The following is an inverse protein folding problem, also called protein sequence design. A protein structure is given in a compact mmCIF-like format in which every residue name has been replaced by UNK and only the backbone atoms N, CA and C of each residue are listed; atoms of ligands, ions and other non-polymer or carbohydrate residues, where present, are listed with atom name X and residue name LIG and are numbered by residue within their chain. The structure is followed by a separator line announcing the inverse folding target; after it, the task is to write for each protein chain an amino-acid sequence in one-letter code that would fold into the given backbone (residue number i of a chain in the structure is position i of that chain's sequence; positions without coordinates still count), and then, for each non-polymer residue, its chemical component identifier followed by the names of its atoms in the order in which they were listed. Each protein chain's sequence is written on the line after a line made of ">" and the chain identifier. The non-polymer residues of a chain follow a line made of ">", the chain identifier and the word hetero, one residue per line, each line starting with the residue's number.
data_IF_499160651543
#
_entry.id   IF_499160651543
#
_cell.length_a   1.000
_cell.length_b   1.000
_cell.length_c   1.000
_cell.angle_alpha   90.00
_cell.angle_beta   90.00
_cell.angle_gamma   90.00
#
_symmetry.space_group_name_H-M   'P 1'
#
loop_
_entity.id
_entity.type
_entity.pdbx_description
1 polymer ?
#
# COMPACT_ATOMS: atom_id res chain seq x y z
N UNK A 1 0.80 29.14 -37.93
CA UNK A 1 1.23 29.16 -39.60
C UNK A 1 2.38 27.97 -38.99
N UNK A 2 2.86 26.92 -39.95
CA UNK A 2 2.92 26.16 -40.46
C UNK A 2 2.96 24.75 -40.30
N UNK A 3 2.14 23.67 -40.91
CA UNK A 3 2.29 22.43 -40.37
C UNK A 3 3.32 22.04 -40.75
N UNK A 4 3.48 20.42 -40.62
CA UNK A 4 4.01 19.45 -41.39
C UNK A 4 3.57 18.03 -41.00
N UNK A 5 2.95 17.78 -41.77
CA UNK A 5 2.28 16.19 -42.11
C UNK A 5 3.80 15.18 -42.30
N UNK A 6 3.59 14.42 -41.68
CA UNK A 6 4.65 12.99 -42.61
C UNK A 6 3.94 12.10 -42.37
N UNK A 7 4.09 11.36 -43.53
CA UNK A 7 3.49 10.08 -43.84
C UNK A 7 3.81 8.60 -43.30
N UNK A 8 2.89 7.61 -43.49
CA UNK A 8 2.85 6.48 -43.18
C UNK A 8 3.40 5.82 -44.24
N UNK A 9 4.17 4.70 -44.15
CA UNK A 9 4.61 3.89 -45.12
C UNK A 9 5.08 2.32 -44.35
N UNK A 10 3.83 1.76 -44.56
CA UNK A 10 3.48 0.42 -44.63
C UNK A 10 4.24 -0.67 -45.72
N UNK A 11 5.38 -1.27 -45.21
CA UNK A 11 5.93 -2.65 -46.10
C UNK A 11 4.98 -4.02 -45.78
N UNK A 12 4.74 -4.08 -46.79
CA UNK A 12 4.14 -6.13 -47.03
C UNK A 12 5.50 -6.72 -47.36
N UNK A 13 6.08 -7.36 -46.70
CA UNK A 13 6.83 -8.63 -47.33
C UNK A 13 6.09 -9.98 -47.31
N UNK A 14 5.72 -9.79 -48.63
CA UNK A 14 5.22 -11.40 -48.89
C UNK A 14 6.44 -12.68 -48.95
N UNK A 15 6.44 -13.31 -48.48
CA UNK A 15 7.29 -14.66 -48.42
C UNK A 15 6.36 -16.10 -48.71
N UNK A 16 7.29 -16.66 -49.99
CA UNK A 16 5.81 -17.68 -50.46
C UNK A 16 6.22 -19.04 -49.76
N UNK A 17 5.63 -20.10 -49.91
CA UNK A 17 5.36 -21.20 -49.85
C UNK A 17 6.19 -22.32 -49.99
N UNK A 18 6.56 -22.59 -49.33
CA UNK A 18 7.33 -24.33 -50.18
C UNK A 18 6.79 -25.29 -49.11
N UNK A 19 6.15 -25.91 -50.37
CA UNK A 19 5.15 -27.12 -49.56
C UNK A 19 6.06 -28.44 -49.77
N UNK A 20 6.06 -28.79 -48.26
CA UNK A 20 6.76 -30.24 -48.05
C UNK A 20 5.58 -31.39 -47.82
N UNK A 21 5.34 -32.25 -48.36
CA UNK A 21 4.33 -32.92 -47.84
C UNK A 21 5.37 -34.63 -47.13
N UNK A 22 5.20 -34.65 -45.59
CA UNK A 22 5.68 -36.19 -44.96
C UNK A 22 4.03 -36.13 -44.68
N UNK A 23 3.24 -37.85 -44.99
CA UNK A 23 2.93 -38.61 -44.83
C UNK A 23 3.00 -39.18 -43.46
N UNK A 24 2.61 -38.70 -42.37
CA UNK A 24 2.16 -39.17 -41.12
C UNK A 24 1.11 -39.26 -40.25
N UNK A 25 0.42 -39.95 -40.54
CA UNK A 25 -1.08 -40.86 -39.54
C UNK A 25 -0.67 -40.92 -38.22
N UNK A 26 -0.64 -39.46 -37.35
CA UNK A 26 -1.15 -39.52 -36.25
C UNK A 26 -2.65 -39.70 -35.77
N UNK A 27 -2.87 -40.90 -35.22
CA UNK A 27 -4.13 -40.47 -34.46
C UNK A 27 -4.39 -39.57 -33.77
N UNK A 28 -5.76 -39.08 -33.85
CA UNK A 28 -6.49 -37.98 -33.34
C UNK A 28 -6.44 -38.96 -32.01
N UNK A 29 -6.06 -38.05 -30.70
CA UNK A 29 -6.22 -38.35 -29.19
C UNK A 29 -7.45 -38.17 -29.54
N UNK A 30 -8.94 -38.58 -29.53
CA UNK A 30 -10.19 -38.33 -29.26
C UNK A 30 -9.51 -37.40 -27.33
N UNK A 31 -10.25 -35.90 -28.00
CA UNK A 31 -10.26 -34.91 -26.54
C UNK A 31 -11.55 -35.40 -26.19
N UNK A 32 -11.25 -35.51 -24.90
CA UNK A 32 -12.52 -35.86 -23.57
C UNK A 32 -13.21 -34.74 -23.61
N UNK A 33 -14.59 -34.91 -24.51
CA UNK A 33 -15.36 -33.68 -24.35
C UNK A 33 -15.26 -32.92 -22.59
N UNK A 34 -14.67 -31.67 -22.89
CA UNK A 34 -14.75 -30.73 -21.96
C UNK A 34 -16.30 -30.86 -21.19
N UNK A 35 -15.92 -31.73 -20.08
CA UNK A 35 -17.42 -31.23 -19.18
C UNK A 35 -18.60 -30.44 -18.88
N UNK A 36 -19.73 -30.81 -19.45
CA UNK A 36 -20.46 -29.68 -19.44
C UNK A 36 -20.39 -28.82 -18.04
N UNK A 37 -20.02 -27.26 -17.95
CA UNK A 37 -20.15 -26.70 -17.14
C UNK A 37 -21.00 -27.06 -15.84
N UNK A 38 -20.51 -26.85 -14.67
CA UNK A 38 -21.01 -27.35 -13.57
C UNK A 38 -22.36 -26.40 -13.38
N UNK A 39 -23.75 -26.38 -12.66
CA UNK A 39 -24.59 -25.76 -12.75
C UNK A 39 -24.31 -24.72 -11.65
N UNK A 40 -23.69 -23.66 -11.91
CA UNK A 40 -23.44 -22.30 -11.16
C UNK A 40 -22.54 -21.72 -12.11
N UNK A 41 -21.95 -22.30 -12.95
CA UNK A 41 -20.48 -21.23 -13.54
C UNK A 41 -21.30 -20.40 -15.19
N UNK A 42 -21.06 -19.53 -14.98
CA UNK A 42 -21.54 -18.51 -15.94
C UNK A 42 -20.63 -17.48 -16.16
N UNK A 43 -20.42 -17.30 -17.49
CA UNK A 43 -19.89 -16.04 -18.09
C UNK A 43 -20.05 -14.41 -17.19
N UNK A 44 -19.36 -13.81 -17.16
CA UNK A 44 -18.74 -12.87 -16.46
C UNK A 44 -18.38 -11.67 -17.24
N UNK A 45 -18.40 -10.46 -17.08
CA UNK A 45 -17.59 -9.63 -17.38
C UNK A 45 -16.45 -8.78 -16.89
N UNK A 46 -15.71 -9.39 -15.57
CA UNK A 46 -15.01 -9.18 -14.72
C UNK A 46 -14.24 -10.60 -14.59
N UNK A 47 -13.10 -10.11 -13.93
CA UNK A 47 -11.93 -11.17 -13.58
C UNK A 47 -11.63 -10.39 -12.09
N UNK A 48 -11.65 -11.10 -11.49
CA UNK A 48 -10.87 -10.81 -9.87
C UNK A 48 -10.23 -11.72 -9.09
N UNK A 49 -9.02 -10.93 -8.70
CA UNK A 49 -8.26 -11.39 -7.70
C UNK A 49 -7.62 -10.83 -6.80
N UNK A 50 -6.61 -11.24 -5.70
CA UNK A 50 -5.91 -10.58 -4.10
C UNK A 50 -4.23 -10.32 -5.01
N UNK A 51 -3.95 -9.01 -4.12
CA UNK A 51 -2.27 -8.63 -4.29
C UNK A 51 -2.12 -9.74 -3.31
N UNK A 52 -1.83 -10.18 -2.11
CA UNK A 52 -1.82 -10.54 -1.14
C UNK A 52 -3.03 -11.52 -0.42
N UNK A 53 -2.89 -12.52 0.10
CA UNK A 53 -3.39 -13.02 1.42
C UNK A 53 -3.69 -11.59 2.59
N UNK A 54 -4.75 -11.58 3.29
CA UNK A 54 -5.26 -10.68 4.21
C UNK A 54 -4.27 -11.03 5.20
N UNK A 55 -3.22 -9.72 5.30
CA UNK A 55 -2.38 -9.63 6.73
C UNK A 55 -3.12 -9.11 7.67
N UNK A 56 -2.69 -9.28 8.96
CA UNK A 56 -3.54 -9.47 10.37
C UNK A 56 -2.51 -8.35 10.88
N UNK A 57 -3.25 -7.06 11.33
CA UNK A 57 -2.89 -5.97 12.24
C UNK A 57 -3.41 -5.82 13.44
N UNK A 58 -3.05 -5.60 14.88
CA UNK A 58 -3.50 -5.01 16.05
C UNK A 58 -3.51 -3.74 15.50
N UNK A 59 -5.09 -2.86 15.63
CA UNK A 59 -5.06 -1.59 15.54
C UNK A 59 -4.76 -0.96 16.46
N UNK A 60 -4.21 0.91 16.66
CA UNK A 60 -4.71 1.60 18.37
C UNK A 60 -6.40 1.58 18.79
N UNK A 61 -6.95 1.59 17.68
CA UNK A 61 -8.37 1.36 17.69
C UNK A 61 -9.28 0.54 18.69
N UNK A 62 -8.49 -0.67 19.05
CA UNK A 62 -8.63 -1.66 19.65
C UNK A 62 -9.14 -2.77 18.39
N UNK A 63 -9.06 -3.18 17.30
CA UNK A 63 -9.65 -4.13 16.90
C UNK A 63 -8.43 -4.20 15.87
N UNK A 64 -8.67 -5.60 15.27
CA UNK A 64 -7.85 -6.40 14.39
C UNK A 64 -8.22 -6.05 12.68
N UNK A 65 -6.95 -5.42 11.91
CA UNK A 65 -7.24 -5.15 10.60
C UNK A 65 -6.61 -6.45 9.61
N UNK A 66 -7.51 -6.66 9.09
CA UNK A 66 -6.43 -7.76 7.66
C UNK A 66 -6.92 -6.69 6.60
N UNK A 67 -5.77 -6.82 6.04
CA UNK A 67 -4.89 -6.19 4.64
C UNK A 67 -4.91 -6.31 3.82
N UNK A 68 -5.48 -6.03 2.25
CA UNK A 68 -5.26 -6.79 1.04
C UNK A 68 -5.65 -5.94 0.22
N UNK A 69 -5.54 -6.08 -1.22
CA UNK A 69 -6.07 -5.42 -1.92
C UNK A 69 -7.00 -6.41 -3.28
N UNK A 70 -7.63 -5.93 -3.77
CA UNK A 70 -8.67 -6.84 -4.56
C UNK A 70 -8.38 -6.23 -5.73
N UNK A 71 -7.92 -6.59 -7.20
CA UNK A 71 -7.58 -6.25 -8.32
C UNK A 71 -8.53 -6.67 -9.27
N UNK A 72 -9.89 -6.11 -9.72
CA UNK A 72 -11.12 -6.23 -10.97
C UNK A 72 -10.09 -5.92 -12.13
N UNK A 73 -10.33 -6.76 -12.68
CA UNK A 73 -10.15 -6.12 -14.12
C UNK A 73 -11.43 -6.52 -15.13
N UNK A 74 -11.66 -5.27 -15.64
CA UNK A 74 -12.56 -5.85 -16.72
C UNK A 74 -12.24 -6.36 -18.35
N UNK A 75 -12.72 -7.45 -17.82
CA UNK A 75 -12.17 -8.20 -19.54
C UNK A 75 -13.57 -8.37 -20.49
N UNK A 76 -14.60 -7.44 -20.49
CA UNK A 76 -15.55 -7.22 -21.66
C UNK A 76 -15.33 -5.74 -22.63
N UNK A 77 -15.88 -5.81 -23.27
CA UNK A 77 -15.75 -4.79 -24.60
C UNK A 77 -16.47 -3.19 -24.12
N UNK A 78 -17.10 -3.73 -22.85
CA UNK A 78 -17.90 -1.65 -22.55
C UNK A 78 -17.38 -1.35 -21.21
N UNK A 79 -17.47 -0.35 -20.65
CA UNK A 79 -17.37 -0.04 -19.13
C UNK A 79 -17.92 -0.69 -18.23
N UNK A 80 -17.30 -0.89 -17.03
CA UNK A 80 -17.86 -2.08 -15.97
C UNK A 80 -18.23 -1.09 -14.93
N UNK A 81 -18.89 -1.12 -14.37
CA UNK A 81 -18.88 -0.11 -12.94
C UNK A 81 -19.59 -0.98 -11.51
N UNK A 82 -18.54 -1.26 -10.52
CA UNK A 82 -18.58 -1.75 -9.36
C UNK A 82 -19.48 -1.26 -8.95
N UNK A 83 -20.61 -2.15 -8.34
CA UNK A 83 -21.88 -1.78 -7.12
C UNK A 83 -22.12 -2.24 -6.09
N UNK A 84 -21.50 -3.19 -5.45
CA UNK A 84 -21.39 -3.50 -4.25
C UNK A 84 -20.34 -4.71 -3.52
N UNK A 85 -19.46 -5.04 -3.01
CA UNK A 85 -18.47 -5.70 -2.63
C UNK A 85 -19.08 -5.95 -0.98
N UNK A 86 -19.11 -7.34 -0.59
CA UNK A 86 -19.21 -8.20 0.87
C UNK A 86 -18.39 -9.03 0.84
N UNK A 87 -18.00 -8.75 2.23
CA UNK A 87 -16.97 -10.00 2.48
C UNK A 87 -17.72 -10.52 3.79
N UNK A 88 -17.49 -11.91 3.47
CA UNK A 88 -18.27 -13.14 4.46
C UNK A 88 -17.32 -13.81 5.72
N UNK A 89 -17.78 -14.09 6.76
CA UNK A 89 -16.45 -15.36 7.08
C UNK A 89 -16.88 -16.52 7.29
N UNK A 90 -16.32 -17.29 7.57
CA UNK A 90 -16.39 -19.21 6.55
C UNK A 90 -18.13 -19.58 7.78
N UNK A 91 -18.24 -18.38 8.60
CA UNK A 91 -19.62 -18.98 9.49
C UNK A 91 -20.69 -18.25 8.59
N UNK A 92 -20.64 -17.33 7.67
CA UNK A 92 -21.44 -16.75 7.08
C UNK A 92 -21.86 -14.94 7.56
N UNK A 93 -21.32 -14.68 8.46
CA UNK A 93 -21.20 -13.66 9.07
C UNK A 93 -20.90 -12.47 7.99
N UNK A 94 -21.05 -11.00 7.83
CA UNK A 94 -21.18 -10.22 6.77
C UNK A 94 -19.80 -9.10 7.50
N UNK A 95 -18.44 -9.50 7.13
CA UNK A 95 -17.56 -8.64 8.25
C UNK A 95 -17.42 -7.07 7.40
N UNK A 96 -17.66 -7.33 6.04
CA UNK A 96 -17.77 -5.54 5.60
C UNK A 96 -19.08 -5.63 4.22
N UNK A 97 -19.61 -4.34 4.48
CA UNK A 97 -20.37 -4.22 2.56
C UNK A 97 -20.12 -2.73 2.70
N UNK A 98 -19.79 -2.98 1.27
CA UNK A 98 -19.05 -1.41 0.38
C UNK A 98 -20.07 -1.37 -0.65
N UNK A 99 -21.53 -0.50 -0.53
CA UNK A 99 -22.09 -0.02 -1.04
C UNK A 99 -21.59 0.77 -2.71
N UNK A 100 -22.28 1.53 -3.33
CA UNK A 100 -21.22 2.35 -4.69
C UNK A 100 -20.84 3.35 -3.92
N UNK A 101 -21.25 4.24 -2.59
CA UNK A 101 -20.97 5.11 -2.15
C UNK A 101 -19.04 5.13 -1.49
N UNK A 102 -19.42 3.66 -0.58
CA UNK A 102 -18.40 2.95 -0.16
C UNK A 102 -17.11 3.10 -0.92
N UNK A 103 -17.27 2.28 -2.05
CA UNK A 103 -16.72 1.99 -3.29
C UNK A 103 -16.06 3.30 -3.70
N UNK A 104 -16.29 4.34 -3.77
CA UNK A 104 -16.04 5.57 -4.45
C UNK A 104 -14.65 5.92 -3.58
N UNK A 105 -14.60 5.44 -1.71
CA UNK A 105 -13.58 6.17 -1.37
C UNK A 105 -12.85 4.98 -1.74
N UNK A 106 -12.60 3.21 -1.94
CA UNK A 106 -11.83 2.65 -2.08
C UNK A 106 -11.20 2.26 -3.00
N UNK A 107 -11.75 2.53 -3.77
CA UNK A 107 -11.31 2.23 -5.59
C UNK A 107 -10.48 3.22 -6.08
N UNK A 108 -9.49 2.53 -6.81
CA UNK A 108 -8.11 3.32 -7.47
C UNK A 108 -7.40 3.08 -8.47
N UNK A 109 -6.84 3.50 -9.61
CA UNK A 109 -6.10 2.94 -10.69
C UNK A 109 -4.90 2.06 -9.83
N UNK A 110 -4.59 1.58 -10.71
CA UNK A 110 -3.46 0.75 -9.80
C UNK A 110 -2.07 1.49 -9.07
N UNK A 111 -1.75 2.52 -9.59
CA UNK A 111 -0.56 3.40 -9.35
C UNK A 111 -1.32 5.04 -8.72
N UNK A 112 -1.33 5.01 -7.39
CA UNK A 112 -2.07 6.58 -7.25
C UNK A 112 -3.45 6.41 -7.00
N UNK A 113 -3.95 7.83 -5.63
CA UNK A 113 -5.40 7.60 -5.23
C UNK A 113 -6.58 7.99 -6.13
N UNK A 114 -6.10 8.01 -7.62
CA UNK A 114 -7.53 8.80 -8.06
C UNK A 114 -8.75 7.62 -8.21
N UNK A 115 -10.03 7.95 -7.46
CA UNK A 115 -10.74 7.09 -7.34
C UNK A 115 -11.22 6.29 -8.91
N UNK A 116 -11.76 5.08 -9.12
CA UNK A 116 -11.98 4.62 -10.48
C UNK A 116 -12.93 3.57 -10.11
N UNK A 117 -14.48 3.57 -10.17
CA UNK A 117 -15.08 2.73 -9.36
C UNK A 117 -15.77 2.59 -11.44
N UNK A 118 -15.71 3.49 -11.94
CA UNK A 118 -16.14 3.17 -13.47
C UNK A 118 -14.85 1.85 -14.15
N UNK A 119 -14.68 1.33 -14.38
CA UNK A 119 -13.72 -0.10 -14.91
C UNK A 119 -13.78 0.32 -16.61
N UNK A 120 -12.83 1.07 -17.15
CA UNK A 120 -12.91 0.86 -18.83
C UNK A 120 -12.66 -0.83 -19.49
N UNK A 121 -13.37 -0.87 -21.03
CA UNK A 121 -13.11 -1.95 -21.44
C UNK A 121 -11.00 -2.26 -21.50
N UNK A 122 -10.77 -3.98 -20.85
CA UNK A 122 -9.65 -3.74 -20.48
C UNK A 122 -8.72 -3.05 -19.56
N UNK A 123 -9.69 -2.30 -18.35
CA UNK A 123 -8.78 -1.71 -17.78
C UNK A 123 -8.73 -3.04 -16.03
N UNK A 124 -7.94 -2.23 -15.49
CA UNK A 124 -7.99 -2.61 -13.84
C UNK A 124 -7.61 -1.83 -13.12
N UNK A 125 -8.22 -1.86 -11.88
CA UNK A 125 -8.71 -1.14 -10.85
C UNK A 125 -8.26 -2.44 -9.53
N UNK A 126 -7.83 -1.63 -8.54
CA UNK A 126 -7.49 -1.94 -7.15
C UNK A 126 -8.97 -1.32 -5.81
N UNK A 127 -8.96 -2.02 -5.18
CA UNK A 127 -10.00 -1.91 -4.10
C UNK A 127 -9.26 -1.96 -3.06
N UNK A 128 -8.78 -1.19 -2.41
CA UNK A 128 -8.24 -1.32 -0.88
C UNK A 128 -9.37 -1.32 0.10
N UNK A 129 -8.66 -3.06 0.59
CA UNK A 129 -10.15 -4.13 1.43
C UNK A 129 -8.85 -3.24 3.03
N UNK A 130 -9.92 -2.95 3.68
CA UNK A 130 -9.48 -3.30 5.22
C UNK A 130 -10.65 -3.76 5.95
N UNK A 131 -10.68 -4.99 6.12
CA UNK A 131 -11.70 -5.76 6.95
C UNK A 131 -11.42 -5.84 8.60
N UNK A 132 -11.91 -5.14 9.88
CA UNK A 132 -11.93 -5.51 10.80
C UNK A 132 -12.53 -6.09 11.42
N UNK A 133 -12.11 -7.18 12.37
CA UNK A 133 -12.16 -7.69 13.46
C UNK A 133 -12.09 -7.43 14.81
N UNK A 134 -13.10 -7.94 15.56
CA UNK A 134 -12.63 -7.99 17.36
C UNK A 134 -11.27 -8.75 17.32
N UNK A 135 -10.24 -8.32 18.13
CA UNK A 135 -9.10 -8.80 18.70
C UNK A 135 -9.09 -10.01 19.43
N UNK A 136 -8.68 -11.17 19.08
CA UNK A 136 -8.49 -12.65 19.23
C UNK A 136 -9.44 -13.30 18.46
N UNK A 137 -10.75 -12.90 17.73
CA UNK A 137 -10.91 -13.15 17.22
C UNK A 137 -10.59 -14.77 15.73
N UNK A 138 -10.56 -16.10 16.12
CA UNK A 138 -10.08 -16.42 15.18
C UNK A 138 -10.49 -16.80 14.18
N UNK A 139 -10.00 -15.91 12.44
CA UNK A 139 -10.76 -15.98 11.51
C UNK A 139 -9.66 -16.66 10.20
N UNK A 140 -9.62 -17.99 9.82
CA UNK A 140 -9.34 -18.95 8.67
C UNK A 140 -9.49 -18.31 7.12
N UNK A 141 -10.34 -17.72 6.37
CA UNK A 141 -10.37 -17.23 5.72
C UNK A 141 -11.50 -15.77 5.40
N UNK A 142 -11.32 -15.66 4.42
CA UNK A 142 -12.38 -14.43 3.95
C UNK A 142 -13.30 -14.93 2.31
N UNK A 143 -14.07 -14.94 2.27
CA UNK A 143 -15.14 -14.68 1.12
C UNK A 143 -15.41 -13.80 0.29
N UNK A 144 -15.66 -13.40 -0.74
CA UNK A 144 -16.20 -12.40 -1.28
C UNK A 144 -17.39 -12.35 -2.50
N UNK A 145 -18.55 -11.82 -2.02
CA UNK A 145 -19.25 -11.36 -3.01
C UNK A 145 -19.43 -10.19 -4.01
N UNK A 146 -19.41 -9.85 -4.99
CA UNK A 146 -18.96 -9.00 -6.20
C UNK A 146 -20.36 -8.67 -6.69
N UNK A 147 -20.65 -7.26 -6.93
CA UNK A 147 -22.00 -6.96 -7.80
C UNK A 147 -21.53 -5.76 -8.67
N UNK A 148 -21.82 -5.59 -10.05
CA UNK A 148 -21.51 -5.26 -10.89
C UNK A 148 -22.24 -4.64 -12.22
N UNK A 149 -22.45 -3.70 -13.01
CA UNK A 149 -23.19 -3.61 -13.45
C UNK A 149 -22.26 -2.66 -15.06
N UNK A 150 -22.77 -2.95 -16.19
CA UNK A 150 -22.96 -3.07 -17.78
C UNK A 150 -23.57 -2.08 -18.32
N UNK A 151 -23.74 -1.17 -19.12
CA UNK A 151 -24.80 -0.32 -19.68
C UNK A 151 -25.53 -1.42 -20.94
N UNK A 152 -26.74 -0.91 -20.43
CA UNK A 152 -28.00 -1.82 -20.98
C UNK A 152 -28.28 -1.98 -22.91
N UNK A 153 -27.20 -0.82 -23.30
CA UNK A 153 -27.38 -0.77 -24.82
C UNK A 153 -25.62 -1.27 -24.77
N UNK A 154 -24.45 -2.00 -24.10
CA UNK A 154 -23.71 -2.12 -24.66
C UNK A 154 -23.25 -3.39 -25.75
N UNK A 155 -22.05 -3.32 -26.26
CA UNK A 155 -22.24 -4.20 -27.19
C UNK A 155 -22.15 -5.63 -26.25
N UNK A 156 -22.66 -6.37 -27.29
CA UNK A 156 -22.68 -8.14 -26.73
C UNK A 156 -23.11 -8.12 -25.31
N UNK A 157 -23.30 -7.29 -24.40
CA UNK A 157 -23.92 -7.69 -23.55
C UNK A 157 -24.58 -8.72 -23.22
N UNK A 158 -25.31 -9.41 -23.96
CA UNK A 158 -26.16 -10.73 -23.86
C UNK A 158 -24.93 -11.69 -23.56
N UNK A 159 -23.96 -11.75 -23.71
CA UNK A 159 -22.65 -12.65 -23.61
C UNK A 159 -22.45 -12.75 -21.30
N UNK A 160 -22.70 -12.13 -21.20
CA UNK A 160 -23.01 -12.27 -19.73
C UNK A 160 -24.05 -12.23 -18.57
N UNK A 161 -23.98 -13.79 -18.22
CA UNK A 161 -24.61 -14.26 -17.75
C UNK A 161 -24.73 -14.51 -16.39
N UNK A 162 -23.85 -13.64 -15.70
CA UNK A 162 -23.94 -13.31 -14.46
C UNK A 162 -23.49 -11.44 -14.03
N UNK A 163 -24.13 -11.09 -13.14
CA UNK A 163 -23.93 -9.31 -12.78
C UNK A 163 -23.54 -9.55 -11.66
N UNK A 164 -23.92 -10.43 -10.49
CA UNK A 164 -22.97 -10.69 -9.17
C UNK A 164 -22.17 -12.43 -9.34
N UNK A 165 -20.99 -12.15 -9.01
CA UNK A 165 -20.27 -13.35 -8.51
C UNK A 165 -19.68 -13.49 -7.35
N UNK A 166 -19.33 -14.26 -7.04
CA UNK A 166 -18.32 -15.36 -6.03
C UNK A 166 -16.74 -14.72 -6.47
N UNK A 167 -16.28 -13.50 -5.88
CA UNK A 167 -14.87 -13.22 -5.64
C UNK A 167 -13.84 -14.60 -5.24
N UNK A 168 -12.53 -14.31 -4.99
CA UNK A 168 -11.46 -14.81 -4.32
C UNK A 168 -11.99 -15.52 -3.11
N UNK A 169 -11.97 -16.86 -2.28
CA UNK A 169 -11.98 -17.54 -0.83
C UNK A 169 -10.47 -16.99 -1.08
N UNK A 170 -9.93 -16.33 -0.17
CA UNK A 170 -8.49 -15.84 0.45
C UNK A 170 -8.40 -16.09 1.74
N UNK A 171 -7.41 -17.45 2.33
CA UNK A 171 -7.00 -17.85 3.58
C UNK A 171 -6.32 -16.44 4.16
N UNK A 172 -6.64 -16.23 5.82
CA UNK A 172 -5.69 -14.80 6.13
C UNK A 172 -4.79 -16.06 6.64
N UNK A 173 -3.79 -14.66 6.26
CA UNK A 173 -2.01 -15.31 6.40
C UNK A 173 -1.83 -15.41 8.00
N UNK A 174 -1.24 -16.75 7.99
CA UNK A 174 -0.77 -17.31 9.39
C UNK A 174 0.43 -16.67 9.84
N UNK A 175 1.02 -15.81 9.32
CA UNK A 175 2.05 -15.24 10.05
C UNK A 175 1.66 -13.94 11.52
N UNK A 176 2.16 -14.27 12.46
CA UNK A 176 1.72 -13.42 13.91
C UNK A 176 2.53 -12.20 13.33
N UNK A 177 2.01 -10.86 13.92
CA UNK A 177 2.38 -9.54 13.76
C UNK A 177 4.04 -9.43 14.42
N UNK A 178 4.74 -9.14 13.96
CA UNK A 178 6.20 -8.62 14.77
C UNK A 178 5.98 -7.78 15.81
N UNK A 179 6.04 -7.77 16.94
CA UNK A 179 6.23 -6.97 18.26
C UNK A 179 7.99 -6.51 17.88
N UNK A 180 8.17 -4.85 17.61
CA UNK A 180 9.11 -4.53 17.90
C UNK A 180 9.11 -3.23 18.62
N UNK A 181 10.35 -2.79 19.23
CA UNK A 181 10.40 -1.23 19.32
C UNK A 181 10.10 -0.22 18.60
N UNK A 182 9.70 1.23 19.28
CA UNK A 182 9.51 2.13 18.39
C UNK A 182 10.81 2.81 17.71
N UNK A 183 11.21 3.40 16.72
CA UNK A 183 12.03 3.44 15.65
C UNK A 183 12.47 4.71 16.39
N UNK A 184 11.80 5.82 17.27
CA UNK A 184 11.86 7.41 17.30
C UNK A 184 11.86 7.23 19.41
N UNK A 185 11.76 8.55 19.43
CA UNK A 185 10.98 9.00 20.96
C UNK A 185 10.91 9.86 21.26
N UNK A 186 9.93 10.14 22.21
CA UNK A 186 9.32 11.27 22.33
C UNK A 186 7.80 11.59 21.90
N UNK A 187 7.34 12.81 22.20
CA UNK A 187 5.70 13.05 21.95
C UNK A 187 5.89 13.73 20.90
N UNK A 188 4.56 13.51 20.14
CA UNK A 188 4.02 14.35 19.27
C UNK A 188 4.36 13.70 17.69
N UNK A 189 4.54 12.28 17.89
CA UNK A 189 4.92 11.90 16.29
C UNK A 189 3.49 11.12 15.53
N UNK A 190 3.06 11.98 14.42
CA UNK A 190 1.94 11.98 13.55
C UNK A 190 2.41 10.74 12.66
N UNK A 191 1.38 9.60 12.58
CA UNK A 191 1.16 9.10 11.52
C UNK A 191 1.12 9.78 10.33
N UNK A 192 1.95 10.56 9.62
CA UNK A 192 1.37 11.21 8.12
C UNK A 192 1.09 10.39 7.43
N UNK A 193 1.80 9.25 7.21
CA UNK A 193 1.05 8.30 5.97
C UNK A 193 0.75 6.77 7.19
N UNK A 194 -0.06 5.83 6.87
CA UNK A 194 -0.01 4.51 7.54
C UNK A 194 -1.01 3.72 7.23
N UNK A 195 -0.84 2.52 7.86
CA UNK A 195 -1.91 1.36 8.34
C UNK A 195 -3.04 2.54 8.28
N UNK A 196 -4.54 2.24 7.98
CA UNK A 196 -5.27 1.25 7.43
C UNK A 196 -6.24 1.94 6.17
N UNK A 197 -6.02 3.33 6.58
CA UNK A 197 -7.46 3.90 5.66
C UNK A 197 -6.46 4.11 3.89
N UNK A 198 -7.46 3.69 2.98
CA UNK A 198 -7.77 3.87 1.50
C UNK A 198 -7.24 5.59 1.38
N UNK A 199 -7.46 5.96 2.32
CA UNK A 199 -6.83 7.48 1.97
C UNK A 199 -4.99 7.68 2.25
N UNK A 200 -4.72 6.84 2.74
CA UNK A 200 -3.33 6.88 3.20
C UNK A 200 -2.85 6.93 1.67
N UNK A 201 -1.17 7.86 1.63
CA UNK A 201 -0.53 7.36 0.00
C UNK A 201 -0.03 5.93 0.33
N UNK A 202 0.77 5.45 1.30
CA UNK A 202 1.12 4.04 1.30
C UNK A 202 0.11 3.01 1.14
N UNK A 203 -0.99 3.29 1.17
CA UNK A 203 -2.22 2.40 0.58
C UNK A 203 -2.48 2.59 -0.76
N UNK A 204 -2.22 3.50 -1.62
CA UNK A 204 -1.72 3.73 -2.94
C UNK A 204 -0.47 3.06 -3.38
N UNK A 205 0.33 3.07 -3.08
CA UNK A 205 1.61 2.38 -3.60
C UNK A 205 1.36 0.67 -4.03
N UNK A 206 1.36 0.42 -5.50
CA UNK A 206 1.40 -0.83 -5.77
C UNK A 206 2.56 -0.95 -7.25
N UNK A 207 3.25 -1.23 -7.11
CA UNK A 207 4.45 -1.47 -7.66
C UNK A 207 4.72 -2.95 -8.64
N UNK A 208 4.62 -2.97 -9.83
CA UNK A 208 4.78 -4.40 -10.76
C UNK A 208 6.31 -4.61 -10.44
N UNK A 209 6.39 -5.77 -9.68
CA UNK A 209 7.60 -6.43 -9.98
C UNK A 209 8.46 -7.52 -10.80
N UNK A 210 8.86 -7.49 -11.40
CA UNK A 210 9.58 -8.78 -12.53
C UNK A 210 8.68 -8.97 -13.22
N UNK A 211 7.70 -8.30 -13.44
CA UNK A 211 6.61 -8.62 -14.50
C UNK A 211 5.60 -9.26 -14.49
N UNK A 212 5.85 -10.21 -12.64
CA UNK A 212 5.56 -11.29 -12.24
C UNK A 212 3.89 -11.25 -11.62
N UNK A 213 4.20 -9.96 -10.69
CA UNK A 213 3.05 -9.64 -9.15
C UNK A 213 3.33 -8.35 -9.10
N UNK A 214 2.37 -8.15 -8.59
CA UNK A 214 1.96 -6.54 -8.03
C UNK A 214 2.24 -6.67 -6.48
N UNK A 215 3.27 -6.03 -6.56
CA UNK A 215 4.31 -5.39 -4.76
C UNK A 215 3.58 -4.65 -4.40
N UNK A 216 3.73 -4.92 -3.08
CA UNK A 216 2.77 -3.68 -1.81
C UNK A 216 4.05 -3.69 -0.65
N UNK A 217 4.75 -2.24 -1.35
CA UNK A 217 5.41 -2.61 -0.01
C UNK A 217 5.20 -1.72 1.38
N UNK A 218 4.35 -0.87 1.12
CA UNK A 218 4.04 0.17 2.11
C UNK A 218 2.94 -0.07 2.77
N UNK A 219 2.21 -1.19 2.98
CA UNK A 219 0.92 -1.35 3.86
C UNK A 219 1.09 -1.19 4.72
N UNK A 220 1.70 -1.47 5.81
CA UNK A 220 2.15 -1.31 7.03
C UNK A 220 3.29 0.23 7.38
N UNK A 221 3.99 0.37 6.09
CA UNK A 221 4.56 1.75 6.53
C UNK A 221 4.35 2.82 6.95
N UNK A 222 4.90 3.76 7.72
CA UNK A 222 4.46 4.90 8.68
C UNK A 222 5.45 5.66 8.05
N UNK A 223 4.87 7.14 7.78
CA UNK A 223 5.52 8.48 7.50
C UNK A 223 5.61 9.12 8.78
N UNK A 224 6.72 9.07 9.63
CA UNK A 224 6.55 9.62 11.25
C UNK A 224 6.79 10.95 10.98
N UNK A 225 6.23 12.37 10.96
CA UNK A 225 6.42 13.86 11.07
C UNK A 225 5.95 14.15 12.62
N UNK A 226 6.97 14.86 13.25
CA UNK A 226 6.53 15.27 14.91
C UNK A 226 5.57 16.81 14.70
N UNK A 227 4.53 16.45 15.76
CA UNK A 227 3.89 17.99 15.61
C UNK A 227 4.48 18.57 16.99
N UNK A 228 4.07 19.61 16.95
CA UNK A 228 3.94 21.03 17.99
C UNK A 228 2.96 21.82 18.02
N UNK A 229 2.49 21.90 18.93
CA UNK A 229 0.80 22.54 19.11
C UNK A 229 -0.04 22.13 17.90
N UNK A 230 -0.16 20.96 17.08
CA UNK A 230 -1.07 20.43 15.91
C UNK A 230 0.00 21.34 15.04
N UNK A 231 1.21 21.79 14.40
CA UNK A 231 1.77 21.80 13.65
C UNK A 231 3.40 21.13 12.91
N UNK A 232 3.39 20.68 12.08
CA UNK A 232 4.71 19.98 11.95
C UNK A 232 6.07 20.94 11.52
N UNK A 233 6.09 21.90 11.55
CA UNK A 233 7.28 23.62 11.13
C UNK A 233 6.96 24.99 11.66
N UNK A 234 7.67 25.40 12.21
CA UNK A 234 7.63 26.48 12.77
C UNK A 234 8.08 27.60 11.40
N UNK A 235 7.52 29.10 11.71
CA UNK A 235 7.83 29.63 10.51
C UNK A 235 7.04 29.39 9.20
N UNK A 236 7.70 29.18 7.91
CA UNK A 236 7.04 29.10 6.60
C UNK A 236 7.55 27.61 6.33
N UNK A 237 8.54 26.80 7.08
CA UNK A 237 8.86 25.17 6.79
C UNK A 237 9.77 25.58 5.75
N UNK A 238 10.09 26.61 5.30
CA UNK A 238 10.95 26.58 3.78
C UNK A 238 12.19 25.49 4.01
N UNK A 239 12.88 25.49 5.35
CA UNK A 239 14.32 24.53 5.24
C UNK A 239 13.96 23.43 6.21
N UNK A 240 14.87 22.23 6.58
CA UNK A 240 14.22 21.08 7.27
C UNK A 240 14.76 21.51 8.81
N UNK A 241 15.25 22.17 9.19
CA UNK A 241 15.78 22.93 10.38
C UNK A 241 14.51 23.62 11.15
N UNK A 242 13.66 23.78 10.15
CA UNK A 242 12.27 24.27 10.97
C UNK A 242 11.08 23.34 10.97
N UNK A 243 11.38 22.44 10.66
CA UNK A 243 10.52 21.06 10.86
C UNK A 243 10.95 20.09 12.33
N UNK A 244 10.15 20.02 13.07
CA UNK A 244 10.00 19.48 14.38
C UNK A 244 10.41 18.25 14.85
N UNK A 245 10.92 17.27 13.74
CA UNK A 245 11.18 16.37 13.61
C UNK A 245 12.56 15.95 13.06
N UNK A 246 13.32 17.23 12.27
CA UNK A 246 14.10 17.15 11.80
C UNK A 246 15.46 16.72 12.81
N UNK A 247 16.41 15.80 12.14
CA UNK A 247 17.33 15.63 13.71
C UNK A 247 17.27 14.74 14.74
N UNK A 248 15.77 14.26 14.49
CA UNK A 248 15.40 13.16 16.00
C UNK A 248 16.58 11.89 15.17
N UNK A 249 16.51 11.31 16.96
CA UNK A 249 17.60 10.28 16.64
C UNK A 249 16.91 8.85 16.57
N UNK A 250 16.71 8.73 15.05
CA UNK A 250 16.60 7.30 14.61
C UNK A 250 17.03 6.06 14.92
N UNK A 251 16.47 4.80 15.69
CA UNK A 251 16.21 3.80 16.50
C UNK A 251 16.36 2.28 15.88
N UNK A 252 17.56 1.33 16.30
CA UNK A 252 17.14 0.36 15.92
C UNK A 252 15.20 -0.47 16.94
N UNK A 253 14.84 -0.96 15.42
CA UNK A 253 13.47 -1.74 16.50
C UNK A 253 13.83 -2.47 17.31
N UNK A 254 14.90 -3.46 16.88
CA UNK A 254 15.24 -5.15 17.48
C UNK A 254 16.49 -4.78 17.53
N UNK A 255 17.01 -5.98 18.32
CA UNK A 255 18.47 -6.59 17.76
C UNK A 255 18.36 -6.99 16.32
N UNK A 256 19.57 -6.86 15.40
CA UNK A 256 19.55 -7.00 14.54
C UNK A 256 20.97 -6.99 13.57
N UNK A 257 21.07 -7.49 12.09
CA UNK A 257 21.91 -7.32 11.19
C UNK A 257 22.14 -6.20 10.52
N UNK A 258 23.09 -4.78 9.97
CA UNK A 258 23.05 -4.25 9.44
C UNK A 258 23.14 -4.77 8.18
N UNK A 259 21.84 -4.63 7.10
CA UNK A 259 22.09 -5.32 5.27
C UNK A 259 22.61 -4.55 4.73
N UNK A 260 21.69 -3.17 4.22
CA UNK A 260 22.06 -2.40 3.41
C UNK A 260 22.19 -0.95 4.38
N UNK A 261 23.26 -0.18 3.71
CA UNK A 261 22.95 1.08 4.03
C UNK A 261 23.34 2.65 2.55
N UNK A 262 22.62 3.17 2.87
CA UNK A 262 22.57 4.60 1.34
C UNK A 262 23.07 5.69 2.12
N UNK A 263 24.04 6.01 1.88
CA UNK A 263 24.46 7.38 2.36
C UNK A 263 25.14 8.40 1.41
N UNK A 264 24.87 9.66 1.55
CA UNK A 264 25.66 10.60 0.19
C UNK A 264 24.14 11.59 -0.66
N UNK A 265 22.90 10.90 -0.59
CA UNK A 265 21.92 12.21 -1.04
C UNK A 265 22.18 13.48 -0.34
N UNK A 266 21.81 14.42 -1.33
CA UNK A 266 21.15 16.04 -0.44
C UNK A 266 19.96 15.75 0.28
N UNK A 267 19.49 17.13 1.54
CA UNK A 267 18.40 17.07 1.66
C UNK A 267 17.62 17.91 0.51
N UNK A 268 16.40 17.36 0.48
CA UNK A 268 15.41 17.92 -0.40
C UNK A 268 14.92 19.29 0.60
N UNK A 269 14.42 20.29 -0.71
CA UNK A 269 13.96 21.47 -0.12
C UNK A 269 12.31 21.52 0.35
N UNK A 270 12.22 21.48 1.51
CA UNK A 270 10.97 20.72 2.14
C UNK A 270 9.81 21.97 1.38
N UNK A 271 8.88 21.20 0.95
CA UNK A 271 7.46 22.13 0.64
C UNK A 271 7.75 22.53 -0.99
N UNK A 272 9.01 21.83 -2.10
CA UNK A 272 9.31 22.45 -3.20
C UNK A 272 8.95 20.95 -4.20
N UNK A 273 8.94 20.98 -5.14
CA UNK A 273 8.76 20.03 -6.23
C UNK A 273 10.14 18.71 -5.70
N UNK A 274 10.21 17.81 -5.43
CA UNK A 274 11.33 16.94 -5.63
C UNK A 274 12.26 16.61 -6.85
N UNK A 275 13.11 16.49 -6.61
CA UNK A 275 14.41 16.35 -7.25
C UNK A 275 15.13 15.30 -7.07
N UNK A 276 16.02 15.15 -8.58
CA UNK A 276 17.75 13.66 -8.58
C UNK A 276 16.57 12.29 -8.78
N UNK A 277 15.31 11.98 -8.78
CA UNK A 277 14.55 10.79 -8.59
C UNK A 277 14.70 10.45 -10.09
N UNK A 278 16.17 10.12 -10.51
CA UNK A 278 16.49 9.10 -11.86
C UNK A 278 16.18 7.32 -11.72
N UNK A 279 16.20 6.60 -10.80
CA UNK A 279 16.14 5.52 -10.50
C UNK A 279 15.65 4.95 -9.35
N UNK A 280 15.20 3.72 -9.34
CA UNK A 280 14.51 3.60 -8.21
C UNK A 280 14.79 3.54 -6.65
N UNK A 281 16.37 3.45 -6.55
CA UNK A 281 17.03 3.85 -5.42
C UNK A 281 17.53 5.04 -4.78
N UNK A 282 16.82 5.88 -5.55
CA UNK A 282 16.98 7.31 -5.19
C UNK A 282 15.56 7.39 -4.04
N UNK A 283 14.75 7.14 -4.22
CA UNK A 283 13.24 7.10 -3.29
C UNK A 283 13.77 6.85 -2.09
N UNK A 284 14.42 6.02 -1.53
CA UNK A 284 14.64 5.85 -0.10
C UNK A 284 15.45 7.07 0.46
N UNK A 285 16.62 8.13 -0.78
CA UNK A 285 17.63 8.96 -0.15
C UNK A 285 18.65 8.30 0.73
N UNK A 286 19.13 8.60 1.81
CA UNK A 286 20.15 8.07 2.94
C UNK A 286 18.98 7.40 4.04
N UNK A 287 19.77 5.77 3.39
CA UNK A 287 18.68 4.68 4.36
C UNK A 287 19.32 3.84 4.75
N UNK A 288 18.90 3.33 6.17
CA UNK A 288 19.47 1.70 6.84
C UNK A 288 18.43 0.88 6.74
N UNK A 289 18.75 -0.53 6.28
CA UNK A 289 17.92 -1.70 6.25
C UNK A 289 18.53 -2.86 7.59
N UNK A 290 17.99 -3.12 8.19
CA UNK A 290 18.34 -3.89 9.70
C UNK A 290 17.28 -5.64 8.54
N UNK A 291 18.09 -6.83 9.20
CA UNK A 291 17.83 -7.63 9.18
C UNK A 291 17.60 -8.12 10.59
N UNK A 292 16.04 -8.17 11.28
CA UNK A 292 15.77 -8.48 12.12
C UNK A 292 15.28 -9.60 13.47
N UNK A 293 15.11 -10.52 11.94
CA UNK A 293 14.87 -11.81 11.92
C UNK A 293 14.76 -12.54 10.85
N UNK A 294 15.16 -13.71 9.74
CA UNK A 294 15.00 -14.39 8.75
C UNK A 294 14.30 -13.97 8.03
N UNK A 295 14.21 -13.19 6.71
CA UNK A 295 13.37 -12.70 5.37
C UNK A 295 12.22 -11.30 6.40
N UNK A 296 12.52 -11.23 7.51
CA UNK A 296 12.14 -9.45 8.01
C UNK A 296 13.20 -8.53 8.29
N UNK A 297 13.21 -7.68 7.17
CA UNK A 297 13.83 -6.45 7.36
C UNK A 297 12.82 -5.04 7.90
N UNK A 298 13.67 -4.51 8.83
CA UNK A 298 13.12 -3.29 9.27
C UNK A 298 13.72 -1.90 8.18
N UNK A 299 13.49 -1.08 7.13
CA UNK A 299 13.54 -0.28 6.37
C UNK A 299 12.91 1.10 7.26
N UNK A 300 14.49 1.98 7.18
CA UNK A 300 14.28 3.76 7.60
C UNK A 300 15.10 4.12 6.31
N UNK A 301 14.22 5.60 5.88
CA UNK A 301 14.33 5.92 4.57
C UNK A 301 14.63 7.30 5.40
N UNK A 302 14.90 8.46 4.46
CA UNK A 302 14.76 9.70 4.32
C UNK A 302 16.04 10.49 5.22
N UNK A 303 17.26 9.60 6.11
CA UNK A 303 17.88 10.15 6.88
C UNK A 303 19.10 10.98 6.21
N UNK A 304 19.18 12.00 7.53
CA UNK A 304 20.38 12.97 6.74
C UNK A 304 21.52 12.84 6.13
N UNK A 305 22.08 13.42 5.81
CA UNK A 305 23.34 12.91 5.18
C UNK A 305 24.75 12.66 5.69
N UNK A 306 25.12 11.96 5.86
CA UNK A 306 26.91 12.05 6.88
C UNK A 306 26.27 11.31 8.33
N UNK A 307 24.82 11.06 8.41
CA UNK A 307 24.49 11.14 10.00
C UNK A 307 24.27 9.64 10.81
N UNK A 308 24.35 8.66 9.31
CA UNK A 308 24.47 7.23 9.24
C UNK A 308 25.58 6.85 10.33
N UNK A 309 25.70 5.89 11.53
CA UNK A 309 26.42 5.40 12.11
C UNK A 309 26.90 3.71 11.86
N UNK A 310 26.69 3.18 11.25
CA UNK A 310 26.54 1.94 11.33
C UNK A 310 26.97 1.70 9.86
N UNK A 311 27.67 0.95 9.84
CA UNK A 311 27.93 0.11 8.59
C UNK A 311 27.80 -1.07 8.29
N UNK A 312 26.96 -1.86 7.24
CA UNK A 312 26.78 -3.13 6.29
C UNK A 312 27.52 -3.77 7.37
N UNK A 313 27.19 -4.86 7.95
CA UNK A 313 27.33 -6.19 8.73
C UNK A 313 27.59 -6.13 9.82
N UNK A 314 27.32 -4.83 10.78
CA UNK A 314 27.17 -4.39 11.84
C UNK A 314 25.97 -5.34 12.66
N UNK A 315 26.50 -5.63 13.79
CA UNK A 315 25.15 -5.81 14.77
C UNK A 315 24.88 -4.47 15.64
N UNK A 316 23.21 -4.63 15.67
CA UNK A 316 23.04 -3.80 16.71
C UNK A 316 21.72 -3.95 17.36
N UNK A 317 21.63 -2.90 18.49
CA UNK A 317 21.01 -3.51 19.76
C UNK A 317 19.54 -2.94 19.41
N UNK A 318 18.64 -3.19 20.29
CA UNK A 318 17.13 -2.41 20.53
C UNK A 318 17.66 -1.28 20.74
N UNK A 319 17.47 0.03 20.25
CA UNK A 319 17.66 1.38 20.66
C UNK A 319 18.41 2.20 20.50
N UNK A 320 19.65 1.05 19.69
CA UNK A 320 20.87 1.88 19.07
C UNK A 320 20.52 2.93 18.27
N UNK A 321 21.17 4.10 17.95
CA UNK A 321 21.12 4.91 17.17
C UNK A 321 21.75 4.57 15.89
N UNK A 322 20.81 4.52 14.66
CA UNK A 322 21.16 4.41 13.56
C UNK A 322 21.99 5.18 12.49
N UNK A 323 20.97 6.68 12.61
CA UNK A 323 21.36 7.96 12.44
C UNK A 323 20.75 9.06 12.41
N UNK A 324 20.60 9.81 11.97
CA UNK A 324 19.37 11.37 12.31
C UNK A 324 18.21 11.84 11.00
N UNK A 325 17.01 11.81 11.74
CA UNK A 325 15.69 12.16 10.60
C UNK A 325 15.95 13.34 10.14
N UNK A 326 16.05 13.16 8.47
CA UNK A 326 16.33 13.78 7.43
C UNK A 326 14.87 14.02 6.24
N UNK A 327 15.56 14.93 5.66
CA UNK A 327 14.64 14.92 4.16
C UNK A 327 14.91 15.05 3.05
N UNK A 328 15.59 13.57 2.61
CA UNK A 328 16.85 12.80 1.37
C UNK A 328 15.90 12.01 0.71
N UNK A 329 15.88 11.92 -0.68
CA UNK A 329 15.36 11.13 -1.20
C UNK A 329 13.64 11.74 -1.95
N UNK A 330 12.92 10.59 -1.88
CA UNK A 330 11.32 11.11 -2.13
C UNK A 330 10.54 11.86 -1.05
N UNK A 331 10.92 12.79 -0.82
CA UNK A 331 10.68 13.51 0.73
C UNK A 331 10.50 15.22 -0.16
N UNK A 332 8.95 15.24 0.89
CA UNK A 332 8.57 16.68 0.76
C UNK A 332 9.17 17.52 1.73
N UNK A 333 9.15 17.10 2.80
CA UNK A 333 9.32 17.29 4.55
C UNK A 333 9.70 15.92 5.51
N UNK A 334 10.71 17.09 6.17
CA UNK A 334 11.73 16.28 7.14
C UNK A 334 10.49 15.13 7.92
N UNK A 335 10.72 13.85 7.61
CA UNK A 335 9.64 13.04 7.97
C UNK A 335 10.85 11.45 8.26
N UNK A 336 10.38 10.51 8.90
CA UNK A 336 11.34 9.37 9.24
C UNK A 336 10.05 7.94 8.21
N UNK A 337 10.88 7.36 6.94
CA UNK A 337 9.98 6.56 6.25
C UNK A 337 10.25 4.79 7.52
N UNK A 338 9.18 4.92 7.67
CA UNK A 338 9.65 2.96 8.55
C UNK A 338 8.82 2.21 8.14
N UNK A 339 9.35 0.81 8.16
CA UNK A 339 8.43 -0.09 8.06
C UNK A 339 8.65 -1.43 7.91
N UNK A 340 8.26 -3.03 7.66
CA UNK A 340 8.99 -4.31 7.96
C UNK A 340 8.75 -4.22 6.59
N UNK A 341 9.58 -5.38 6.06
CA UNK A 341 9.32 -5.93 4.67
C UNK A 341 9.92 -7.48 4.69
N UNK A 342 9.88 -7.80 3.55
CA UNK A 342 10.09 -8.92 3.14
C UNK A 342 11.36 -9.31 2.89
N UNK A 343 12.16 -8.18 2.14
CA UNK A 343 13.10 -8.42 0.76
C UNK A 343 13.94 -7.69 1.47
N UNK A 344 15.47 -7.66 1.63
CA UNK A 344 16.39 -6.36 1.91
C UNK A 344 16.14 -5.41 0.82
N UNK A 345 15.87 -5.23 -0.67
CA UNK A 345 15.13 -4.29 -1.26
C UNK A 345 14.02 -3.81 -1.29
N UNK A 346 14.13 -2.80 -0.28
CA UNK A 346 12.21 -2.08 -0.40
C UNK A 346 11.60 -1.63 -1.69
N UNK A 347 12.68 -1.66 -2.82
CA UNK A 347 11.69 -1.67 -3.93
C UNK A 347 10.79 -3.29 -4.63
N UNK A 348 11.44 -4.51 -4.31
CA UNK A 348 10.51 -5.06 -4.14
C UNK A 348 9.80 -5.99 -2.79
N UNK A 349 10.36 -5.71 -1.74
CA UNK A 349 9.83 -6.08 -0.64
C UNK A 349 8.50 -6.28 -0.92
N UNK A 350 7.39 -7.22 -0.27
CA UNK A 350 6.50 -6.63 0.35
C UNK A 350 6.13 -6.69 1.83
N UNK A 351 5.85 -5.62 2.32
CA UNK A 351 4.98 -5.06 3.90
C UNK A 351 4.81 -6.27 4.56
N UNK A 352 5.13 -6.07 5.69
CA UNK A 352 4.74 -7.27 6.84
C UNK A 352 4.03 -6.76 8.25
N UNK A 353 3.48 -7.24 8.56
CA UNK A 353 2.44 -6.56 9.57
C UNK A 353 3.47 -6.60 10.69
N UNK A 354 3.29 -5.86 11.45
CA UNK A 354 4.01 -5.08 13.06
C UNK A 354 3.35 -4.46 13.68
N UNK A 355 3.53 -4.58 14.79
CA UNK A 355 2.93 -3.74 16.53
C UNK A 355 4.46 -3.49 17.32
N UNK A 356 4.55 -2.00 17.47
CA UNK A 356 4.91 -1.79 18.44
C UNK A 356 4.69 -2.18 19.68
N UNK A 357 5.50 -2.53 20.85
CA UNK A 357 5.57 -2.95 22.21
C UNK A 357 5.08 -2.27 23.33
N UNK A 358 5.60 -1.08 23.22
CA UNK A 358 4.77 0.24 24.36
C UNK A 358 5.16 1.32 23.19
N UNK A 359 4.06 1.93 23.41
CA UNK A 359 3.56 3.38 22.93
C UNK A 359 2.24 3.98 24.14
N UNK A 360 2.01 5.53 23.83
CA UNK A 360 1.36 6.35 24.13
C UNK A 360 0.13 6.51 22.87
N UNK A 361 -1.13 6.93 22.84
CA UNK A 361 -2.23 7.62 22.14
C UNK A 361 -2.45 8.45 22.45
N UNK A 362 -1.93 9.67 22.02
CA UNK A 362 -2.50 10.94 22.53
C UNK A 362 -3.07 11.75 21.85
N UNK A 363 -3.76 11.51 20.67
CA UNK A 363 -4.86 11.95 20.21
C UNK A 363 -5.05 11.69 18.60
N UNK A 364 -5.62 12.06 17.61
CA UNK A 364 -5.58 12.43 16.34
C UNK A 364 -5.34 13.74 15.48
N UNK A 365 -5.16 13.43 13.70
CA UNK A 365 -5.03 14.75 13.47
C UNK A 365 -5.62 14.51 12.54
N UNK A 366 -6.86 15.73 11.83
CA UNK A 366 -7.20 15.99 10.91
C UNK A 366 -6.50 16.58 9.70
N UNK A 367 -6.15 15.95 8.39
CA UNK A 367 -6.03 17.39 7.56
C UNK A 367 -6.60 17.86 7.41
N UNK A 368 -8.04 17.74 6.76
CA UNK A 368 -9.01 18.45 6.28
C UNK A 368 -8.93 20.31 6.78
N UNK A 369 -8.93 19.75 8.26
CA UNK A 369 -8.75 20.94 9.40
C UNK A 369 -7.66 21.88 9.51
N UNK A 370 -6.77 20.81 8.98
CA UNK A 370 -5.02 21.63 8.81
C UNK A 370 -4.84 22.14 7.56
N UNK A 371 -5.60 21.80 6.64
CA UNK A 371 -5.84 22.60 5.17
C UNK A 371 -6.84 24.10 5.47
N UNK A 372 -7.52 23.86 6.23
CA UNK A 372 -8.86 24.78 6.91
C UNK A 372 -8.17 25.85 7.34
N UNK A 373 -6.78 25.41 7.97
CA UNK A 373 -6.44 26.23 9.12
C UNK A 373 -6.35 28.02 9.13
N UNK A 374 -6.73 28.43 7.25
CA UNK A 374 -6.87 29.84 7.72
C UNK A 374 -8.50 30.33 7.42
N UNK A 375 -9.18 29.63 7.76
CA UNK A 375 -10.69 29.90 8.35
C UNK A 375 -11.08 29.88 9.79
N UNK A 376 -11.49 30.81 10.57
CA UNK A 376 -11.44 30.87 11.73
C UNK A 376 -12.76 30.17 12.37
N UNK A 377 -13.41 29.40 11.63
CA UNK A 377 -14.29 28.73 11.91
C UNK A 377 -13.77 26.87 12.36
N UNK A 378 -12.89 26.90 11.28
CA UNK A 378 -12.14 25.34 11.02
C UNK A 378 -12.10 24.81 12.88
N UNK A 379 -12.56 23.82 12.68
CA UNK A 379 -11.90 23.05 13.65
C UNK A 379 -10.30 22.49 13.75
N UNK A 380 -9.75 22.86 15.22
CA UNK A 380 -8.43 22.44 15.17
C UNK A 380 -8.06 20.99 14.97
N UNK A 381 -7.11 21.04 13.90
CA UNK A 381 -6.22 19.90 13.33
C UNK A 381 -5.51 18.90 13.81
N UNK A 382 -4.94 19.24 15.29
CA UNK A 382 -5.19 18.38 16.47
C UNK A 382 -6.53 18.03 17.88
N UNK A 383 -6.42 16.82 17.73
CA UNK A 383 -7.93 16.65 18.81
C UNK A 383 -6.66 15.70 19.47
N UNK A 384 -6.51 16.10 20.99
CA UNK A 384 -5.92 14.96 21.79
C UNK A 384 -6.73 14.78 22.79
N UNK A 385 -6.69 13.37 23.05
CA UNK A 385 -7.32 12.77 24.17
C UNK A 385 -7.16 13.05 25.62
N UNK A 386 -8.28 13.45 26.09
CA UNK A 386 -8.52 13.79 28.03
C UNK A 386 -7.17 13.29 28.65
N UNK A 387 -7.21 12.01 28.30
CA UNK A 387 -6.41 10.64 28.94
C UNK A 387 -5.45 10.52 27.74
N UNK A 388 -4.30 10.66 27.93
CA UNK A 388 -3.38 9.56 26.55
C UNK A 388 -3.93 8.17 26.96
N UNK A 389 -3.85 7.49 26.35
CA UNK A 389 -4.27 5.59 26.31
C UNK A 389 -2.73 4.88 26.04
N UNK A 390 -2.37 4.14 27.24
CA UNK A 390 -1.05 3.10 26.66
C UNK A 390 -1.91 2.18 25.74
N UNK A 391 -0.53 2.00 24.64
CA UNK A 391 -1.05 1.13 23.19
C UNK A 391 0.24 0.14 24.23
N UNK A 392 0.05 -1.37 23.85
CA UNK A 392 1.08 -2.37 24.10
C UNK A 392 0.35 -3.67 23.03
N UNK A 393 1.24 -3.41 22.04
CA UNK A 393 1.22 -4.71 20.83
C UNK A 393 0.39 -4.19 19.68
N UNK A 394 0.01 -2.94 19.60
CA UNK A 394 -0.92 -2.13 18.49
C UNK A 394 0.15 -1.81 17.56
N UNK A 395 -0.35 -1.63 16.53
CA UNK A 395 0.38 -0.12 15.06
C UNK A 395 -0.27 0.69 15.29
N UNK A 396 0.54 2.04 15.33
CA UNK A 396 -0.43 3.28 14.96
C UNK A 396 -0.52 3.40 14.16
N UNK A 397 -1.86 3.93 14.05
CA UNK A 397 -2.87 4.15 12.67
C UNK A 397 -2.45 5.44 11.99
N UNK A 398 -2.76 5.68 10.95
CA UNK A 398 -3.35 6.32 10.48
C UNK A 398 -3.74 8.00 11.07
N UNK A 399 -2.99 8.80 11.16
CA UNK A 399 -3.16 10.32 11.48
C UNK A 399 -3.49 10.02 13.16
N UNK A 400 -3.05 9.07 13.79
CA UNK A 400 -2.51 8.97 15.40
C UNK A 400 -1.74 9.94 15.53
N UNK A 401 -1.84 10.48 16.86
CA UNK A 401 -0.38 11.29 17.39
C UNK A 401 0.19 10.38 18.39
N UNK A 402 1.36 9.99 18.44
CA UNK A 402 1.90 9.21 19.56
C UNK A 402 3.06 9.95 20.33
N UNK A 403 3.28 9.86 21.62
CA UNK A 403 4.10 9.24 22.64
C UNK A 403 5.24 8.37 22.71
N UNK A 404 6.21 8.13 21.67
CA UNK A 404 6.70 7.05 21.68
C UNK A 404 7.89 6.48 22.61
N UNK A 405 7.72 7.43 23.94
CA UNK A 405 8.56 6.83 24.66
C UNK A 405 10.23 7.40 24.78
#
# INVERSE_FOLDING_TARGET
>A
MLQHRLLSLVAACLLGSAIATHPGVGRAQDATPAGSPTAGERSTAIVVSATNDPLRVPGSDGVDHLEYDLLVTNAFAAPVTLTSIAVTAPDGETLLHLDADALAGVTQHLLGRTPATEIPASGTVAVVMDVTVPHDRALASLSHQITYEVAPDAPVRSLIGAYAIDGPQLPVDPRPTTIIAPPLRGDGWLANSGCCAAESIHRAIRVPVAGARIGKQEIFAIDFARLRDGKPFSGDGARPEDWFGFGAEVLAVADGTVVAVTDGYPEQTPLQPITGMAKPEDFGGNSVVLEIAPGVYADYAHLQPGSITVAVGEQVTTGQVLGLLGNTGNSSGPHLHFGLIDDPDPMVGNSLPYAFDHWTLQGTFDLDAYDAAGDPDAPPALTLKETPEPQDGTLQLYLDVADLG
#
